data_IF_305706082719
#
_entry.id   IF_305706082719
#
_cell.length_a   1.000
_cell.length_b   1.000
_cell.length_c   1.000
_cell.angle_alpha   90.00
_cell.angle_beta   90.00
_cell.angle_gamma   90.00
#
_symmetry.space_group_name_H-M   'P 1'
#
loop_
_entity.id
_entity.type
_entity.pdbx_description
1 polymer ?
#
# COMPACT_ATOMS: atom_id res chain seq x y z
N UNK A 1 -0.01 -10.28 11.33
CA UNK A 1 0.51 -8.64 11.21
C UNK A 1 -0.73 -7.51 10.65
N UNK A 2 -0.51 -6.83 10.71
CA UNK A 2 -1.94 -5.64 10.54
C UNK A 2 -2.47 -6.08 9.15
N UNK A 3 -3.86 -6.07 9.32
CA UNK A 3 -4.51 -6.40 8.19
C UNK A 3 -5.21 -5.12 7.54
N UNK A 4 -4.04 -4.70 5.88
CA UNK A 4 -4.74 -3.60 5.24
C UNK A 4 -5.77 -3.41 4.44
N UNK A 5 -6.75 -2.74 4.32
CA UNK A 5 -7.68 -2.96 3.21
C UNK A 5 -6.86 -1.82 2.06
N UNK A 6 -7.00 -1.87 0.70
CA UNK A 6 -6.69 -1.19 -0.14
C UNK A 6 -8.38 -0.80 -0.95
N UNK A 7 -8.47 0.30 -1.17
CA UNK A 7 -9.97 0.44 -1.73
C UNK A 7 -9.43 1.16 -2.83
N UNK A 8 -9.86 0.60 -4.21
CA UNK A 8 -10.09 1.70 -5.41
C UNK A 8 -10.81 2.20 -5.85
N UNK A 9 -11.02 3.14 -6.79
CA UNK A 9 -12.18 3.88 -7.12
C UNK A 9 -13.11 3.47 -7.85
N UNK A 10 -12.89 2.24 -8.59
CA UNK A 10 -14.33 1.33 -9.10
C UNK A 10 -14.68 0.68 -7.82
N UNK A 11 -14.50 0.57 -6.64
CA UNK A 11 -14.91 -0.26 -5.10
C UNK A 11 -13.90 -1.67 -5.12
N UNK A 12 -13.01 -1.87 -5.90
CA UNK A 12 -12.25 -3.62 -5.27
C UNK A 12 -11.82 -2.92 -4.47
N UNK A 13 -11.97 -4.28 -3.71
CA UNK A 13 -10.77 -4.42 -2.50
C UNK A 13 -10.05 -5.33 -2.69
N UNK A 14 -8.79 -4.71 -1.98
CA UNK A 14 -7.50 -5.96 -1.84
C UNK A 14 -7.15 -5.81 -0.14
N UNK A 15 -7.33 -7.17 0.73
CA UNK A 15 -6.66 -7.31 1.65
C UNK A 15 -5.63 -7.83 1.80
N UNK A 16 -4.09 -7.03 2.35
CA UNK A 16 -3.00 -7.48 2.44
C UNK A 16 -2.74 -7.78 4.15
N UNK A 17 -1.71 -8.36 4.68
CA UNK A 17 -0.94 -8.65 5.89
C UNK A 17 -0.16 -7.74 5.37
N UNK A 18 0.19 -6.75 6.08
CA UNK A 18 1.33 -5.65 6.22
C UNK A 18 2.52 -6.03 7.25
N UNK A 19 3.60 -6.17 7.41
CA UNK A 19 4.59 -6.43 8.54
C UNK A 19 4.25 -5.18 9.58
N UNK A 20 4.84 -5.39 10.20
CA UNK A 20 5.19 -4.42 11.33
C UNK A 20 6.26 -3.61 11.02
N UNK A 21 6.48 -2.03 11.12
CA UNK A 21 7.65 -1.84 10.80
C UNK A 21 7.71 -1.17 9.04
N UNK A 22 6.54 -1.60 8.10
CA UNK A 22 6.27 -0.85 7.25
C UNK A 22 5.72 0.19 7.11
N UNK A 23 5.58 1.16 6.33
CA UNK A 23 4.29 2.33 6.15
C UNK A 23 3.04 1.61 5.56
N UNK A 24 1.87 2.11 5.27
CA UNK A 24 0.90 1.69 4.59
C UNK A 24 1.07 1.34 3.12
N UNK A 25 1.98 2.90 2.84
CA UNK A 25 2.42 3.03 1.33
C UNK A 25 3.62 1.97 0.90
N UNK A 26 4.19 1.40 1.80
CA UNK A 26 5.27 0.44 1.59
C UNK A 26 4.56 -1.18 1.18
N UNK A 27 3.47 -1.30 1.71
CA UNK A 27 2.96 -2.20 2.01
C UNK A 27 1.88 -2.30 0.39
N UNK A 28 1.72 -1.34 -0.08
CA UNK A 28 0.81 -1.27 -1.12
C UNK A 28 1.59 -1.44 -2.39
N UNK A 29 3.36 -0.74 -2.13
CA UNK A 29 3.66 -1.04 -3.53
C UNK A 29 4.41 -2.14 -4.14
N UNK A 30 4.95 -2.51 -2.61
CA UNK A 30 5.40 -3.95 -2.41
C UNK A 30 4.13 -4.97 -2.95
N UNK A 31 3.30 -5.32 -2.81
CA UNK A 31 1.80 -5.72 -3.21
C UNK A 31 1.13 -5.37 -4.65
N UNK A 32 1.72 -4.36 -5.33
CA UNK A 32 1.15 -3.88 -6.81
C UNK A 32 0.14 -3.45 -6.87
N UNK A 33 -0.32 -2.75 -5.42
CA UNK A 33 -1.43 -2.32 -5.74
C UNK A 33 -1.88 -1.28 -6.44
N UNK A 34 -2.59 -0.99 -7.61
CA UNK A 34 -2.82 -0.20 -8.65
C UNK A 34 -3.20 1.16 -8.12
N UNK A 35 -2.84 2.47 -8.91
CA UNK A 35 -2.99 3.61 -8.27
C UNK A 35 -2.15 4.62 -7.18
N UNK A 36 -1.42 3.78 -6.77
CA UNK A 36 -0.02 4.02 -5.28
C UNK A 36 1.17 3.77 -6.34
N UNK A 37 1.79 4.74 -6.78
CA UNK A 37 2.98 5.20 -7.56
C UNK A 37 4.18 5.06 -6.48
N UNK A 38 3.99 5.66 -5.86
CA UNK A 38 5.00 6.30 -4.54
C UNK A 38 6.54 6.91 -5.41
N UNK A 39 6.21 7.88 -6.30
CA UNK A 39 7.46 8.20 -6.64
C UNK A 39 8.32 8.93 -6.52
N UNK A 40 8.49 9.00 -5.33
CA UNK A 40 9.52 10.09 -4.11
C UNK A 40 9.52 9.01 -3.31
N UNK A 41 9.21 7.97 -2.81
CA UNK A 41 9.68 6.65 -1.80
C UNK A 41 9.37 6.88 -0.64
N UNK A 42 8.56 7.96 -0.81
CA UNK A 42 7.88 8.36 1.05
C UNK A 42 9.57 9.48 1.64
N UNK A 43 10.18 9.66 0.92
CA UNK A 43 11.57 10.24 1.75
C UNK A 43 11.64 11.02 1.49
N UNK A 44 11.15 12.01 0.27
CA UNK A 44 11.19 13.28 -0.24
C UNK A 44 12.06 14.25 0.58
N UNK A 45 13.57 13.99 0.36
CA UNK A 45 14.91 14.80 0.46
C UNK A 45 15.32 15.50 -0.79
#
# INVERSE_FOLDING_TARGET
MPKIIYKDFSGNQKEIEVPNGLSVMEGAVRNNIPGIDADCGGSMA
#
